data_IF_226246636910
#
_entry.id   IF_226246636910
#
_cell.length_a   1.000
_cell.length_b   1.000
_cell.length_c   1.000
_cell.angle_alpha   90.00
_cell.angle_beta   90.00
_cell.angle_gamma   90.00
#
_symmetry.space_group_name_H-M   'P 1'
#
loop_
_entity.id
_entity.type
_entity.pdbx_description
1 polymer ?
#
# COMPACT_ATOMS: atom_id res chain seq x y z
N UNK A 1 -20.74 -22.38 2.84
CA UNK A 1 -20.18 -21.16 2.52
C UNK A 1 -19.24 -21.13 1.07
N UNK A 2 -17.90 -22.66 1.11
CA UNK A 2 -17.15 -22.26 0.14
C UNK A 2 -18.08 -22.96 -0.96
N UNK A 3 -19.45 -23.82 -1.01
CA UNK A 3 -20.55 -24.36 -2.35
C UNK A 3 -20.67 -23.10 -3.04
N UNK A 4 -21.38 -22.07 -2.23
CA UNK A 4 -21.27 -20.72 -3.26
C UNK A 4 -20.36 -20.31 -3.68
N UNK A 5 -19.19 -20.17 -3.70
CA UNK A 5 -17.67 -19.82 -4.72
C UNK A 5 -17.50 -20.84 -5.45
N UNK A 6 -18.01 -22.12 -5.67
CA UNK A 6 -17.96 -23.17 -6.56
C UNK A 6 -18.87 -23.10 -7.87
N UNK A 7 -19.76 -22.35 -7.89
CA UNK A 7 -20.59 -22.30 -8.73
C UNK A 7 -19.96 -21.64 -10.45
N UNK A 8 -19.77 -23.49 -11.43
CA UNK A 8 -19.20 -23.04 -12.72
C UNK A 8 -19.61 -22.33 -13.73
N UNK A 9 -21.02 -21.87 -13.35
CA UNK A 9 -21.94 -21.17 -14.12
C UNK A 9 -21.32 -19.63 -14.30
N UNK A 10 -21.02 -19.07 -12.91
CA UNK A 10 -21.38 -17.67 -13.02
C UNK A 10 -20.32 -16.82 -14.07
N UNK A 11 -21.04 -15.80 -14.53
CA UNK A 11 -19.76 -14.94 -15.41
C UNK A 11 -19.03 -14.29 -14.37
N UNK A 12 -19.31 -13.92 -13.41
CA UNK A 12 -19.12 -13.26 -12.11
C UNK A 12 -17.21 -13.71 -12.32
N UNK A 13 -16.34 -14.78 -12.70
CA UNK A 13 -15.26 -14.94 -12.21
C UNK A 13 -14.33 -13.67 -13.33
N UNK A 14 -14.75 -13.84 -14.27
CA UNK A 14 -14.26 -13.27 -15.55
C UNK A 14 -14.13 -11.89 -15.39
N UNK A 15 -15.62 -10.87 -14.59
CA UNK A 15 -15.18 -9.92 -14.39
C UNK A 15 -14.45 -9.49 -13.07
N UNK A 16 -14.43 -9.92 -12.01
CA UNK A 16 -13.33 -10.03 -10.94
C UNK A 16 -11.57 -9.93 -11.10
N UNK A 17 -11.91 -10.77 -12.64
CA UNK A 17 -10.76 -10.89 -12.64
C UNK A 17 -10.01 -10.09 -13.72
N UNK A 18 -11.00 -9.76 -14.78
CA UNK A 18 -11.06 -8.76 -16.09
C UNK A 18 -10.90 -6.74 -15.39
N UNK A 19 -11.27 -6.55 -14.00
CA UNK A 19 -11.71 -5.29 -13.69
C UNK A 19 -10.21 -4.70 -13.03
N UNK A 20 -9.43 -5.51 -12.29
CA UNK A 20 -7.88 -4.88 -11.89
C UNK A 20 -7.08 -5.37 -12.93
N UNK A 21 -6.92 -5.90 -13.97
CA UNK A 21 -6.53 -5.85 -15.35
C UNK A 21 -6.55 -4.79 -16.36
N UNK A 22 -7.98 -4.55 -16.50
CA UNK A 22 -8.63 -3.48 -16.60
C UNK A 22 -7.87 -1.90 -16.34
N UNK A 23 -8.26 -1.93 -14.91
CA UNK A 23 -7.87 -0.86 -14.33
C UNK A 23 -6.52 -0.36 -14.32
N UNK A 24 -5.80 -1.37 -14.33
CA UNK A 24 -4.34 -1.60 -14.35
C UNK A 24 -3.90 -0.99 -16.01
N UNK A 25 -4.26 -1.35 -16.74
CA UNK A 25 -3.91 -0.56 -18.43
C UNK A 25 -4.50 0.88 -18.42
N UNK A 26 -6.10 1.02 -17.52
CA UNK A 26 -6.36 2.20 -17.62
C UNK A 26 -4.90 3.62 -16.88
N UNK A 27 -4.92 3.04 -15.80
CA UNK A 27 -4.05 3.63 -15.13
C UNK A 27 -2.49 3.98 -15.80
N UNK A 28 -2.08 3.20 -16.14
CA UNK A 28 -1.02 3.27 -17.76
C UNK A 28 -1.40 4.41 -18.54
N UNK A 29 -2.28 4.48 -19.51
CA UNK A 29 -2.96 5.33 -20.32
C UNK A 29 -3.43 6.39 -19.62
N UNK A 30 -4.11 6.94 -18.75
CA UNK A 30 -4.40 7.91 -18.37
C UNK A 30 -3.01 8.77 -17.92
N UNK A 31 -1.85 7.93 -17.04
CA UNK A 31 -0.71 8.79 -17.00
C UNK A 31 0.23 9.08 -18.11
N UNK A 32 -0.48 8.29 -19.50
CA UNK A 32 0.53 8.40 -20.32
C UNK A 32 -0.09 9.43 -21.72
N UNK A 33 -1.22 9.88 -21.56
CA UNK A 33 -2.42 10.37 -21.98
C UNK A 33 -3.00 11.92 -21.29
N UNK A 34 -2.50 12.30 -20.36
CA UNK A 34 -2.77 13.27 -19.34
C UNK A 34 -4.44 13.68 -19.53
N UNK A 35 -5.09 12.79 -20.19
CA UNK A 35 -6.79 13.09 -19.92
C UNK A 35 -7.47 11.90 -19.07
N UNK A 36 -7.88 12.85 -17.46
CA UNK A 36 -8.27 12.04 -16.48
C UNK A 36 -9.54 11.76 -17.11
N UNK A 37 -9.94 10.53 -17.73
CA UNK A 37 -11.52 10.21 -18.33
C UNK A 37 -11.69 9.65 -16.64
N UNK A 38 -12.61 10.50 -15.63
CA UNK A 38 -13.17 9.57 -14.74
C UNK A 38 -14.34 8.66 -14.86
N UNK A 39 -14.47 8.88 -16.23
CA UNK A 39 -15.67 7.99 -16.95
C UNK A 39 -15.78 6.72 -16.35
N UNK A 40 -14.43 5.68 -16.35
CA UNK A 40 -14.41 4.31 -15.84
C UNK A 40 -14.37 4.73 -14.38
N UNK A 41 -14.03 5.24 -13.84
CA UNK A 41 -14.31 5.33 -12.16
C UNK A 41 -15.90 5.18 -11.83
N UNK A 42 -16.81 5.78 -12.41
CA UNK A 42 -18.36 5.25 -12.29
C UNK A 42 -18.69 4.10 -12.61
N UNK A 43 -18.45 3.72 -14.25
CA UNK A 43 -19.25 2.84 -14.21
C UNK A 43 -19.08 1.86 -13.93
N UNK A 44 -17.74 1.36 -13.86
CA UNK A 44 -16.97 0.34 -13.30
C UNK A 44 -16.91 0.18 -11.62
N UNK A 45 -17.58 1.47 -10.85
CA UNK A 45 -17.11 1.60 -9.19
C UNK A 45 -18.80 1.14 -9.23
N UNK A 46 -19.52 0.87 -10.07
CA UNK A 46 -20.99 0.72 -10.39
C UNK A 46 -20.87 -0.93 -9.93
N UNK A 47 -20.29 -1.67 -10.82
CA UNK A 47 -19.86 -2.98 -11.43
C UNK A 47 -19.40 -3.26 -9.99
N UNK A 48 -18.30 -2.61 -9.40
CA UNK A 48 -17.68 -3.36 -8.31
C UNK A 48 -18.27 -3.33 -6.89
N UNK A 49 -19.02 -1.96 -6.69
CA UNK A 49 -19.95 -2.33 -5.62
C UNK A 49 -21.39 -3.30 -5.60
N UNK A 50 -21.42 -3.68 -6.95
CA UNK A 50 -22.60 -4.85 -6.82
C UNK A 50 -21.89 -6.07 -6.58
N UNK A 51 -20.37 -6.09 -6.22
CA UNK A 51 -19.62 -7.46 -6.40
C UNK A 51 -18.61 -7.40 -4.97
N UNK A 52 -18.68 -6.46 -4.17
CA UNK A 52 -18.50 -5.74 -2.76
C UNK A 52 -18.69 -7.13 -1.61
N UNK A 53 -20.09 -7.82 -1.85
CA UNK A 53 -20.15 -8.62 -0.97
C UNK A 53 -18.79 -10.00 -0.79
N UNK A 54 -18.98 -10.33 -2.34
CA UNK A 54 -17.56 -11.54 -2.63
C UNK A 54 -16.25 -11.16 -2.47
N UNK A 55 -15.87 -9.93 -2.50
CA UNK A 55 -14.79 -9.11 -2.37
C UNK A 55 -14.35 -9.04 -0.66
N UNK A 56 -15.62 -9.24 -0.44
CA UNK A 56 -15.18 -8.73 1.66
C UNK A 56 -15.21 -10.22 2.38
N UNK A 57 -15.98 -11.77 1.26
CA UNK A 57 -15.71 -12.71 1.81
C UNK A 57 -14.91 -13.05 1.68
N UNK A 58 -13.82 -12.99 0.47
CA UNK A 58 -12.38 -13.14 0.00
C UNK A 58 -11.22 -12.68 1.13
N UNK A 59 -11.68 -11.65 1.41
CA UNK A 59 -10.09 -10.62 1.91
C UNK A 59 -10.89 -11.45 3.81
N UNK A 60 -11.46 -11.85 4.01
CA UNK A 60 -12.24 -12.18 5.28
C UNK A 60 -11.40 -13.75 5.42
N UNK A 61 -11.39 -14.21 4.19
CA UNK A 61 -10.99 -15.93 3.86
C UNK A 61 -9.53 -15.87 3.93
N UNK A 62 -8.61 -14.19 3.30
CA UNK A 62 -7.51 -14.55 3.30
C UNK A 62 -6.83 -14.03 4.67
N UNK A 63 -7.51 -13.34 5.45
CA UNK A 63 -7.11 -12.99 6.81
C UNK A 63 -7.96 -14.10 8.33
N UNK A 64 -8.08 -14.68 7.97
CA UNK A 64 -8.70 -15.90 8.70
C UNK A 64 -7.69 -17.57 8.20
N UNK A 65 -6.76 -17.52 7.91
CA UNK A 65 -5.72 -18.38 7.36
C UNK A 65 -5.54 -19.26 8.83
N UNK A 66 -6.61 -20.03 9.84
CA UNK A 66 -6.28 -21.21 10.57
C UNK A 66 -5.50 -22.08 9.60
N UNK A 67 -4.70 -22.37 10.12
CA UNK A 67 -3.58 -23.65 9.62
C UNK A 67 -4.42 -25.18 8.44
N UNK A 68 -5.65 -24.95 9.18
CA UNK A 68 -6.27 -25.79 8.52
C UNK A 68 -6.51 -25.60 7.05
N UNK A 69 -6.41 -24.59 6.68
CA UNK A 69 -6.85 -24.84 5.00
C UNK A 69 -5.50 -24.80 4.07
N UNK A 70 -4.97 -26.24 4.55
CA UNK A 70 -3.37 -26.89 3.84
C UNK A 70 -4.43 -27.95 2.43
N UNK A 71 -6.06 -27.78 2.29
CA UNK A 71 -6.76 -27.96 1.63
C UNK A 71 -6.07 -27.93 -0.01
N UNK A 72 -5.65 -28.65 -1.20
CA UNK A 72 -6.03 -28.09 -2.32
C UNK A 72 -7.15 -26.82 -2.93
N UNK A 73 -6.89 -25.75 -2.82
CA UNK A 73 -7.63 -24.57 -3.45
C UNK A 73 -7.95 -25.16 -4.76
N UNK A 74 -9.37 -24.38 -4.89
CA UNK A 74 -9.28 -24.63 -6.50
C UNK A 74 -8.56 -23.88 -7.48
N UNK A 75 -8.40 -24.13 -8.24
CA UNK A 75 -7.37 -22.94 -9.07
C UNK A 75 -8.55 -21.73 -9.45
N UNK A 76 -9.69 -21.93 -9.72
CA UNK A 76 -11.02 -20.31 -9.26
C UNK A 76 -10.50 -19.71 -8.17
N UNK A 77 -10.33 -20.77 -7.06
CA UNK A 77 -10.38 -19.56 -5.62
C UNK A 77 -9.12 -19.04 -5.79
N UNK A 78 -7.90 -19.67 -6.13
CA UNK A 78 -6.58 -18.97 -5.95
C UNK A 78 -6.35 -17.58 -7.08
N UNK A 79 -7.18 -18.55 -7.89
CA UNK A 79 -7.48 -16.83 -8.96
C UNK A 79 -8.36 -15.91 -8.88
N UNK A 80 -8.98 -15.56 -7.83
CA UNK A 80 -10.06 -14.96 -7.42
C UNK A 80 -9.34 -13.78 -6.44
N UNK A 81 -8.70 -14.95 -5.91
CA UNK A 81 -7.99 -14.67 -4.61
C UNK A 81 -6.68 -13.38 -4.78
N UNK A 82 -6.31 -14.11 -5.98
CA UNK A 82 -5.10 -13.22 -6.18
C UNK A 82 -5.58 -11.53 -6.97
N UNK A 83 -6.63 -11.98 -7.63
CA UNK A 83 -7.20 -10.51 -8.37
C UNK A 83 -7.37 -9.98 -7.18
N UNK A 84 -8.35 -10.11 -6.19
CA UNK A 84 -8.89 -9.45 -5.20
C UNK A 84 -7.69 -8.67 -4.44
N UNK A 85 -6.24 -9.75 -4.51
CA UNK A 85 -5.42 -8.46 -3.79
C UNK A 85 -4.67 -7.65 -4.86
N UNK A 86 -4.46 -7.91 -6.11
CA UNK A 86 -3.93 -7.06 -6.96
C UNK A 86 -4.88 -5.88 -6.79
N UNK A 87 -6.29 -6.00 -7.04
CA UNK A 87 -7.53 -4.96 -7.13
C UNK A 87 -7.27 -4.13 -5.40
N UNK A 88 -7.13 -5.08 -4.11
CA UNK A 88 -6.84 -4.15 -3.28
C UNK A 88 -5.12 -3.47 -3.52
N UNK A 89 -4.26 -3.50 -3.99
CA UNK A 89 -3.23 -3.19 -4.06
C UNK A 89 -2.77 -1.83 -5.00
N UNK A 90 -3.76 -1.85 -6.05
CA UNK A 90 -4.25 -0.80 -6.92
C UNK A 90 -5.14 0.45 -6.16
N UNK A 91 -6.29 0.04 -5.18
CA UNK A 91 -6.94 0.79 -4.94
C UNK A 91 -5.82 1.65 -3.62
N UNK A 92 -4.81 0.91 -3.56
CA UNK A 92 -3.99 1.83 -2.03
C UNK A 92 -3.03 2.72 -2.90
N UNK A 93 -2.59 2.54 -3.68
CA UNK A 93 -1.82 3.22 -4.88
C UNK A 93 -2.56 4.13 -5.21
N UNK A 94 -3.89 4.56 -5.65
CA UNK A 94 -4.72 5.11 -6.18
C UNK A 94 -5.32 5.96 -4.76
N UNK A 95 -5.70 5.47 -4.01
CA UNK A 95 -5.43 6.88 -3.08
C UNK A 95 -4.54 7.23 -2.03
N UNK A 96 -3.36 6.68 -2.53
CA UNK A 96 -2.07 7.49 -2.03
C UNK A 96 -2.16 8.85 -2.97
N UNK A 97 -2.20 8.40 -4.42
CA UNK A 97 -1.61 9.09 -5.10
C UNK A 97 -2.67 10.38 -5.46
N UNK A 98 -4.12 10.15 -5.39
CA UNK A 98 -5.59 10.98 -5.26
C UNK A 98 -5.94 11.65 -4.39
N UNK A 99 -5.86 11.32 -3.22
CA UNK A 99 -6.06 11.37 -1.90
C UNK A 99 -7.46 11.10 -1.27
N UNK A 100 -8.00 10.19 -2.12
CA UNK A 100 -9.44 10.28 -2.21
C UNK A 100 -9.96 8.99 -1.04
N UNK A 101 -11.14 8.96 -0.99
CA UNK A 101 -11.95 8.29 -0.30
C UNK A 101 -11.42 6.93 -0.57
N UNK A 102 -11.42 6.02 0.35
CA UNK A 102 -11.19 4.50 -0.08
C UNK A 102 -12.47 3.74 -0.53
N UNK A 103 -12.68 2.81 -2.17
CA UNK A 103 -13.71 2.45 -2.47
C UNK A 103 -14.04 1.15 -2.38
N UNK A 104 -12.84 0.72 -1.83
CA UNK A 104 -13.48 -1.09 -1.59
C UNK A 104 -13.92 -1.40 -0.26
N UNK A 105 -14.69 -2.13 -0.25
CA UNK A 105 -15.55 -2.53 1.07
C UNK A 105 -14.48 -3.95 1.75
N UNK A 106 -13.80 -2.92 2.88
CA UNK A 106 -13.07 -4.37 4.17
C UNK A 106 -13.69 -4.57 5.29
N UNK A 107 -14.19 -5.82 5.34
CA UNK A 107 -14.23 -6.37 6.20
C UNK A 107 -14.64 -5.74 7.51
N UNK A 108 -15.62 -5.68 8.43
CA UNK A 108 -15.90 -4.27 9.84
C UNK A 108 -15.06 -5.26 10.94
N UNK A 109 -15.01 -6.65 11.05
CA UNK A 109 -13.95 -7.46 12.04
C UNK A 109 -13.10 -7.94 12.06
N UNK A 110 -12.46 -7.23 10.95
CA UNK A 110 -10.55 -7.91 10.66
C UNK A 110 -9.79 -6.56 11.68
N UNK A 111 -10.23 -5.42 12.53
CA UNK A 111 -9.68 -4.76 13.10
C UNK A 111 -9.04 -5.85 13.98
N UNK A 112 -10.21 -6.76 14.45
CA UNK A 112 -9.32 -7.56 15.55
C UNK A 112 -8.36 -8.55 14.75
N UNK A 113 -8.63 -9.12 13.91
CA UNK A 113 -7.79 -10.03 13.28
C UNK A 113 -6.58 -9.55 12.87
N UNK A 114 -6.06 -8.43 13.15
CA UNK A 114 -4.91 -7.31 13.15
C UNK A 114 -4.12 -7.88 14.16
N UNK A 115 -3.87 -8.71 15.20
CA UNK A 115 -3.46 -9.55 15.80
C UNK A 115 -2.39 -10.14 15.91
N UNK A 116 -1.25 -9.78 15.81
CA UNK A 116 -0.20 -10.93 15.03
C UNK A 116 -0.36 -12.63 16.13
N UNK A 117 -1.52 -13.11 16.77
CA UNK A 117 -1.73 -13.65 17.49
C UNK A 117 -1.57 -14.96 16.96
N UNK A 118 -1.92 -15.18 15.98
CA UNK A 118 -1.29 -16.67 14.70
C UNK A 118 -0.18 -16.54 13.90
N UNK A 119 0.85 -15.82 14.58
CA UNK A 119 2.59 -15.51 14.07
C UNK A 119 2.78 -16.87 13.20
N UNK A 120 2.82 -18.28 14.14
CA UNK A 120 3.24 -19.18 13.96
C UNK A 120 2.82 -20.00 12.41
N UNK A 121 1.52 -19.82 12.06
CA UNK A 121 0.92 -20.43 11.36
C UNK A 121 1.16 -19.59 9.56
N UNK A 122 1.74 -18.69 10.06
CA UNK A 122 1.75 -17.58 8.70
C UNK A 122 2.78 -17.94 8.14
N UNK A 123 2.74 -18.03 6.62
CA UNK A 123 3.68 -18.16 6.10
C UNK A 123 4.52 -17.17 5.04
N UNK A 124 5.26 -17.01 4.64
CA UNK A 124 5.49 -15.49 3.90
C UNK A 124 4.61 -14.35 2.62
N UNK A 125 3.74 -15.36 1.99
CA UNK A 125 3.04 -15.01 1.60
C UNK A 125 1.58 -14.47 1.71
N UNK A 126 1.28 -15.22 3.02
CA UNK A 126 0.63 -15.02 4.48
C UNK A 126 0.69 -13.82 5.02
N UNK A 127 2.05 -14.00 5.49
CA UNK A 127 2.39 -12.35 6.07
C UNK A 127 2.58 -11.43 5.20
N UNK A 128 3.05 -11.16 3.97
CA UNK A 128 2.76 -10.15 2.93
C UNK A 128 1.08 -9.81 2.38
N UNK A 129 0.18 -10.59 2.52
CA UNK A 129 -1.33 -9.94 2.75
C UNK A 129 -1.53 -9.46 3.77
N UNK A 130 -1.72 -9.79 4.97
CA UNK A 130 -1.71 -9.02 6.39
C UNK A 130 -1.49 -8.06 6.21
N UNK A 131 -0.19 -7.71 5.91
CA UNK A 131 0.49 -6.23 5.44
C UNK A 131 -0.42 -5.20 5.06
N UNK A 132 -0.74 -5.84 3.56
CA UNK A 132 -1.20 -5.55 2.78
C UNK A 132 -2.73 -4.99 3.15
N UNK A 133 -3.32 -5.80 3.79
CA UNK A 133 -4.79 -5.36 4.28
C UNK A 133 -4.23 -4.74 5.26
N UNK A 134 -3.58 -4.57 6.38
CA UNK A 134 -3.44 -4.01 7.59
C UNK A 134 -2.57 -2.06 6.89
N UNK A 135 -1.91 -1.89 5.56
CA UNK A 135 -2.01 -0.89 4.85
C UNK A 135 -3.41 -0.32 4.49
N UNK A 136 -4.20 -1.28 3.81
CA UNK A 136 -6.02 -0.75 3.30
C UNK A 136 -6.48 -0.34 4.69
N UNK A 137 -6.84 -1.02 5.63
CA UNK A 137 -7.19 -0.66 6.76
C UNK A 137 -6.42 0.58 7.73
N UNK A 138 -5.64 1.44 7.65
CA UNK A 138 -4.56 2.31 7.89
C UNK A 138 -5.27 3.31 6.66
N UNK A 139 -5.41 3.27 5.34
CA UNK A 139 -5.79 4.21 4.66
C UNK A 139 -7.24 4.37 4.61
N UNK A 140 -8.05 3.65 4.80
CA UNK A 140 -9.26 3.65 5.32
C UNK A 140 -10.03 4.71 6.40
N UNK A 141 -8.86 4.09 7.28
CA UNK A 141 -9.37 4.91 8.66
C UNK A 141 -9.06 6.23 8.39
N UNK A 142 -8.12 6.62 7.70
CA UNK A 142 -7.17 8.35 7.33
C UNK A 142 -8.43 9.39 6.24
N UNK A 143 -8.48 8.45 5.19
CA UNK A 143 -9.18 9.11 3.75
C UNK A 143 -10.85 8.95 4.18
N UNK A 144 -10.99 7.92 4.64
CA UNK A 144 -12.61 7.58 4.88
C UNK A 144 -12.75 6.50 4.23
N UNK A 145 -14.18 6.09 3.62
CA UNK A 145 -14.92 5.31 3.08
C UNK A 145 -16.11 5.86 2.04
N UNK A 146 -16.03 5.33 0.88
CA UNK A 146 -17.44 5.91 0.30
C UNK A 146 -18.82 4.98 0.43
N UNK A 147 -18.00 3.64 1.02
CA UNK A 147 -18.95 2.75 1.47
C UNK A 147 -19.89 3.35 2.69
N UNK A 148 -19.55 3.90 3.79
CA UNK A 148 -19.63 3.86 5.11
C UNK A 148 -20.58 5.46 5.52
N UNK A 149 -21.54 5.33 4.23
CA UNK A 149 -21.89 7.25 4.82
C UNK A 149 -22.83 7.22 5.19
N UNK A 150 -23.59 5.90 6.23
CA UNK A 150 -24.78 6.09 6.79
C UNK A 150 -24.76 5.08 8.01
N UNK A 151 -23.54 5.34 8.40
CA UNK A 151 -23.20 4.80 9.89
C UNK A 151 -22.68 5.35 10.61
N UNK A 152 -22.86 6.35 11.82
CA UNK A 152 -22.17 7.27 12.58
C UNK A 152 -21.33 6.04 13.52
N UNK A 153 -20.30 6.16 13.13
CA UNK A 153 -19.01 5.05 14.08
C UNK A 153 -19.22 6.05 15.43
N UNK A 154 -19.42 4.95 16.78
CA UNK A 154 -19.07 5.98 18.06
C UNK A 154 -17.64 6.07 18.19
N UNK A 155 -17.46 7.35 18.82
CA UNK A 155 -16.15 7.59 19.46
C UNK A 155 -15.33 7.25 20.00
N UNK A 156 -15.82 5.28 20.59
CA UNK A 156 -15.05 4.44 21.00
C UNK A 156 -14.66 3.61 20.17
N UNK A 157 -15.40 2.97 19.26
CA UNK A 157 -15.00 2.47 17.99
C UNK A 157 -14.00 2.84 17.22
N UNK A 158 -13.97 3.70 16.97
CA UNK A 158 -12.74 4.57 16.72
C UNK A 158 -11.53 4.60 17.08
N UNK A 159 -11.86 4.92 18.34
CA UNK A 159 -10.66 4.70 18.96
C UNK A 159 -9.49 3.66 19.70
N UNK A 160 -10.73 2.13 19.11
CA UNK A 160 -9.79 1.11 19.36
C UNK A 160 -9.56 0.60 18.16
N UNK A 161 -10.30 1.13 17.06
CA UNK A 161 -10.00 0.81 15.87
C UNK A 161 -7.93 1.35 15.50
N UNK A 162 -7.97 2.53 16.19
CA UNK A 162 -6.67 2.75 16.22
C UNK A 162 -5.88 2.77 16.84
N UNK A 163 -5.96 2.11 18.23
CA UNK A 163 -5.49 1.14 19.00
C UNK A 163 -4.84 -0.17 18.08
N UNK A 164 -5.71 -0.82 17.75
CA UNK A 164 -5.69 -2.11 16.55
C UNK A 164 -4.47 -1.67 15.41
N UNK A 165 -4.77 -0.75 14.56
CA UNK A 165 -3.66 -0.47 13.89
C UNK A 165 -2.40 0.05 13.97
N UNK A 166 -2.69 0.88 15.32
CA UNK A 166 -0.89 0.97 16.01
C UNK A 166 -0.50 -0.07 16.71
N UNK A 167 -0.91 -1.24 17.34
CA UNK A 167 -0.57 -2.17 18.46
C UNK A 167 0.36 -3.09 16.86
N UNK A 168 -0.51 -3.16 15.56
CA UNK A 168 0.43 -4.34 14.33
C UNK A 168 1.07 -3.98 14.50
N UNK A 169 1.51 -2.31 14.46
CA UNK A 169 2.81 -1.26 13.59
C UNK A 169 3.95 -2.03 15.17
N UNK A 170 3.63 -1.99 16.06
CA UNK A 170 4.57 -2.12 17.47
C UNK A 170 4.48 -3.78 17.30
N UNK A 171 3.78 -4.46 17.48
CA UNK A 171 3.79 -5.69 17.71
C UNK A 171 4.99 -6.61 16.29
N UNK A 172 5.05 -6.00 15.06
CA UNK A 172 5.66 -6.03 13.82
C UNK A 172 6.97 -5.90 14.51
N UNK A 173 7.07 -4.70 15.03
CA UNK A 173 8.62 -4.32 15.38
C UNK A 173 9.48 -5.44 16.41
N UNK A 174 8.59 -6.42 17.31
CA UNK A 174 9.08 -7.27 18.61
C UNK A 174 9.01 -8.56 18.12
N UNK A 175 8.72 -9.02 16.55
CA UNK A 175 8.43 -9.77 16.05
C UNK A 175 10.30 -10.09 16.05
N UNK A 176 10.46 -11.47 16.12
CA UNK A 176 11.99 -12.48 16.57
C UNK A 176 11.76 -13.98 15.94
N UNK A 177 12.62 -14.39 14.92
CA UNK A 177 12.59 -13.46 13.90
C UNK A 177 11.46 -13.05 13.27
N UNK A 178 11.76 -11.93 12.55
CA UNK A 178 10.86 -11.47 11.98
C UNK A 178 10.77 -11.69 10.33
N UNK A 179 9.34 -12.56 9.18
CA UNK A 179 9.23 -12.59 8.19
C UNK A 179 9.88 -12.01 7.44
N UNK A 180 9.47 -10.58 7.15
CA UNK A 180 10.12 -9.70 6.11
C UNK A 180 11.39 -9.22 6.47
N UNK A 181 12.29 -10.14 7.61
CA UNK A 181 13.55 -9.65 7.46
C UNK A 181 14.80 -9.67 6.03
N UNK A 182 15.45 -8.38 5.52
CA UNK A 182 16.00 -9.02 4.41
C UNK A 182 17.36 -9.80 5.26
N UNK A 183 17.79 -10.65 3.91
CA UNK A 183 18.60 -11.33 4.43
C UNK A 183 20.51 -10.21 3.70
N UNK A 184 20.21 -9.39 3.76
CA UNK A 184 20.85 -8.32 3.21
C UNK A 184 20.50 -7.04 3.50
N UNK A 185 21.17 -6.34 4.31
CA UNK A 185 20.86 -4.96 4.77
C UNK A 185 22.45 -3.80 4.96
N UNK A 186 22.01 -2.94 3.87
CA UNK A 186 23.15 -1.99 3.83
C UNK A 186 22.41 -0.57 4.10
N UNK A 187 23.18 0.19 4.96
CA UNK A 187 22.64 1.61 5.32
C UNK A 187 23.26 2.34 4.31
N UNK A 188 22.39 4.11 4.14
CA UNK A 188 23.12 4.44 3.12
C UNK A 188 24.12 5.31 3.41
N UNK A 189 24.93 5.69 2.28
CA UNK A 189 25.94 6.10 2.62
C UNK A 189 26.39 7.57 2.21
N UNK A 190 25.30 8.71 2.19
CA UNK A 190 25.76 9.90 1.82
C UNK A 190 27.11 10.69 1.39
N UNK A 191 27.99 10.41 2.08
CA UNK A 191 29.67 10.48 2.02
C UNK A 191 30.09 9.72 0.94
N UNK A 192 29.62 8.80 0.37
CA UNK A 192 29.68 7.88 -0.90
C UNK A 192 29.05 8.05 -2.19
N UNK A 193 27.88 8.94 -2.11
CA UNK A 193 26.69 9.66 -3.08
C UNK A 193 26.11 8.22 -2.84
N UNK A 194 25.72 7.71 -1.95
CA UNK A 194 24.84 6.48 -1.70
C UNK A 194 23.84 6.99 -1.11
N UNK A 195 22.82 7.74 -1.48
CA UNK A 195 21.49 8.10 -0.63
C UNK A 195 20.44 7.10 -0.22
N UNK A 196 20.10 5.93 -0.97
CA UNK A 196 19.07 4.73 -0.51
C UNK A 196 19.97 3.98 0.20
N UNK A 197 19.00 2.80 0.80
CA UNK A 197 19.92 1.69 1.47
C UNK A 197 19.99 0.86 0.35
N UNK A 198 20.73 -0.23 0.35
CA UNK A 198 20.61 -1.47 -0.49
C UNK A 198 20.05 -2.75 0.59
N UNK A 199 18.68 -3.12 0.25
CA UNK A 199 17.80 -4.02 0.70
C UNK A 199 18.03 -5.26 -0.11
N UNK A 200 18.18 -6.46 -0.17
CA UNK A 200 18.19 -7.62 -0.82
C UNK A 200 17.13 -8.64 0.47
N UNK A 201 15.85 -9.11 -0.73
CA UNK A 201 14.79 -9.62 -0.22
C UNK A 201 14.88 -11.14 -1.17
N UNK A 202 15.05 -11.86 -0.26
CA UNK A 202 14.88 -13.64 -1.38
C UNK A 202 13.71 -13.63 -2.09
N UNK A 203 12.47 -12.78 -2.10
CA UNK A 203 11.46 -12.79 -2.79
C UNK A 203 10.64 -11.69 -3.36
N UNK A 204 10.37 -11.41 -4.19
CA UNK A 204 9.33 -10.24 -4.79
C UNK A 204 8.08 -9.86 -4.01
N UNK A 205 7.58 -10.96 -3.53
CA UNK A 205 6.15 -10.64 -2.58
C UNK A 205 6.49 -9.94 -1.13
N UNK A 206 8.26 -10.32 -0.90
CA UNK A 206 8.71 -9.55 0.63
C UNK A 206 8.64 -8.11 0.46
N UNK A 207 9.16 -7.88 -1.00
CA UNK A 207 9.59 -6.46 -1.34
C UNK A 207 8.02 -5.52 -1.53
N UNK A 208 7.09 -6.17 -1.66
CA UNK A 208 5.74 -5.48 -1.82
C UNK A 208 5.27 -5.67 -0.50
N UNK A 209 5.12 -6.63 0.22
CA UNK A 209 4.93 -6.84 1.13
C UNK A 209 5.47 -5.54 2.53
N UNK A 210 6.82 -5.26 2.52
CA UNK A 210 7.62 -4.25 3.04
C UNK A 210 7.04 -2.78 3.00
N UNK A 211 7.07 -2.52 1.15
CA UNK A 211 6.34 -1.46 0.89
C UNK A 211 4.98 -1.02 1.42
N UNK A 212 4.11 -1.99 1.31
CA UNK A 212 3.07 -1.70 2.11
C UNK A 212 2.89 -1.26 3.40
N UNK A 213 4.30 -2.00 4.14
CA UNK A 213 4.23 -1.61 5.46
C UNK A 213 5.00 -0.28 5.91
N UNK A 214 5.67 -0.06 4.91
CA UNK A 214 6.09 1.25 4.82
C UNK A 214 5.27 2.69 4.05
N UNK A 215 4.18 2.53 3.64
CA UNK A 215 3.22 3.25 3.22
C UNK A 215 2.75 3.51 4.05
N UNK A 216 1.96 2.15 4.81
CA UNK A 216 0.57 2.52 6.61
C UNK A 216 1.83 3.67 6.99
N UNK A 217 2.95 3.53 7.43
CA UNK A 217 3.90 4.25 8.28
C UNK A 217 3.98 5.36 8.37
N UNK A 218 3.98 5.62 6.72
CA UNK A 218 3.98 7.53 6.43
C UNK A 218 2.82 7.87 6.50
N UNK A 219 1.19 7.31 6.18
CA UNK A 219 -0.04 7.85 6.41
C UNK A 219 0.09 7.88 7.82
N UNK A 220 0.10 6.64 8.97
CA UNK A 220 0.38 6.75 10.28
C UNK A 220 1.14 8.20 10.88
N UNK A 221 2.18 8.65 10.25
CA UNK A 221 2.83 9.52 10.72
C UNK A 221 2.47 10.83 10.16
N UNK A 222 1.71 11.06 8.81
CA UNK A 222 1.34 12.04 8.52
C UNK A 222 0.26 12.88 8.96
N UNK A 223 -0.90 11.61 10.04
CA UNK A 223 -1.93 11.87 10.50
C UNK A 223 -2.08 11.86 11.83
N UNK A 224 -0.79 12.02 12.42
CA UNK A 224 -0.06 11.82 13.79
C UNK A 224 -0.79 13.15 14.65
N UNK A 225 -1.03 13.13 15.74
CA UNK A 225 -1.77 14.51 16.75
C UNK A 225 -0.66 15.29 17.04
N UNK A 226 -0.96 16.77 15.65
CA UNK A 226 -0.02 17.98 15.76
C UNK A 226 -0.14 18.10 16.94
N UNK A 227 1.42 17.98 17.79
CA UNK A 227 1.54 18.85 19.15
C UNK A 227 1.50 20.40 18.98
N UNK A 228 0.54 21.28 19.74
CA UNK A 228 0.37 22.77 19.90
C UNK A 228 1.08 23.39 21.26
N UNK A 229 1.93 24.02 20.83
CA UNK A 229 3.05 24.92 21.87
C UNK A 229 4.09 24.68 21.66
N UNK A 230 4.88 24.60 22.48
CA UNK A 230 6.29 24.14 22.49
C UNK A 230 6.66 22.67 22.29
N UNK A 231 7.49 22.96 21.19
CA UNK A 231 8.03 21.52 21.00
C UNK A 231 6.57 20.91 19.22
N UNK A 232 5.78 22.14 19.06
CA UNK A 232 5.66 21.49 17.80
C UNK A 232 6.50 21.26 16.05
N UNK A 233 7.24 22.26 16.33
CA UNK A 233 8.38 22.39 15.45
C UNK A 233 9.14 21.18 15.24
N UNK A 234 9.41 20.40 16.50
CA UNK A 234 10.11 19.62 17.06
C UNK A 234 9.76 18.23 16.45
N UNK A 235 7.96 18.23 16.96
CA UNK A 235 7.03 16.82 16.22
C UNK A 235 6.81 17.09 14.29
N UNK A 236 6.38 18.12 14.24
CA UNK A 236 7.01 18.47 12.64
C UNK A 236 8.30 17.80 11.88
N UNK A 237 9.39 18.04 11.70
CA UNK A 237 10.51 17.64 11.75
C UNK A 237 10.79 16.55 11.91
N UNK A 238 10.11 15.65 13.47
CA UNK A 238 10.40 13.95 13.43
C UNK A 238 8.73 13.47 12.50
N UNK A 239 8.27 13.87 12.03
CA UNK A 239 7.33 13.39 11.09
C UNK A 239 8.01 13.78 9.70
N UNK A 240 8.59 14.83 9.29
CA UNK A 240 9.56 14.75 8.03
C UNK A 240 10.44 13.59 8.07
N UNK A 241 11.37 13.78 8.97
CA UNK A 241 11.85 12.63 9.33
C UNK A 241 11.86 10.96 9.04
N UNK A 242 10.13 10.70 9.45
CA UNK A 242 10.02 9.72 9.79
C UNK A 242 9.49 9.11 8.13
N UNK A 243 9.23 10.12 7.27
CA UNK A 243 8.52 10.01 5.77
C UNK A 243 9.79 9.74 5.07
N UNK A 244 10.38 10.63 5.10
CA UNK A 244 11.86 10.66 4.61
C UNK A 244 12.44 9.15 4.56
N UNK A 245 12.38 8.50 5.77
CA UNK A 245 13.02 7.30 5.98
C UNK A 245 12.33 6.26 5.45
N UNK A 246 10.87 6.62 5.57
CA UNK A 246 10.12 5.33 4.66
C UNK A 246 9.76 5.57 3.36
N UNK A 247 10.49 6.38 2.83
CA UNK A 247 10.74 6.70 1.19
C UNK A 247 12.25 6.65 0.74
N UNK A 248 13.13 6.72 2.02
CA UNK A 248 14.35 5.82 1.50
C UNK A 248 14.22 4.44 1.19
N UNK A 249 13.68 3.55 2.33
CA UNK A 249 13.69 2.41 2.30
C UNK A 249 12.99 1.49 0.95
N UNK A 250 11.92 2.30 0.53
CA UNK A 250 10.93 1.78 -0.53
C UNK A 250 12.13 2.17 -1.89
N UNK A 251 12.64 3.48 -2.46
CA UNK A 251 13.74 3.68 -2.71
C UNK A 251 14.78 2.58 -3.06
N UNK A 252 15.35 2.43 -1.99
CA UNK A 252 16.06 1.49 -1.29
C UNK A 252 15.69 -0.15 -1.79
N UNK A 253 14.21 -0.36 -1.62
CA UNK A 253 13.75 -1.38 -2.33
C UNK A 253 13.82 -2.35 -3.56
N UNK A 254 13.41 -0.61 -4.39
CA UNK A 254 13.01 -0.55 -5.83
C UNK A 254 14.42 -0.34 -6.67
N UNK A 255 15.44 0.22 -6.10
CA UNK A 255 16.94 0.10 -6.92
C UNK A 255 17.29 -1.60 -6.52
N UNK A 256 16.65 -2.17 -5.71
CA UNK A 256 17.35 -3.34 -5.01
C UNK A 256 16.80 -4.20 -5.96
N UNK A 257 15.26 -4.10 -6.01
CA UNK A 257 14.35 -5.09 -6.92
C UNK A 257 13.45 -4.45 -8.00
N UNK A 258 14.74 -4.55 -9.13
CA UNK A 258 13.65 -4.29 -10.37
C UNK A 258 12.95 -4.40 -10.81
N UNK A 259 11.68 -4.63 -10.38
CA UNK A 259 10.46 -5.11 -11.29
C UNK A 259 9.21 -3.79 -11.04
N UNK A 260 8.61 -3.76 -11.96
CA UNK A 260 7.14 -2.70 -12.38
C UNK A 260 6.98 -2.31 -10.85
N UNK A 261 6.23 -3.11 -10.03
CA UNK A 261 5.45 -2.66 -8.73
C UNK A 261 6.35 -1.96 -7.55
N UNK A 262 7.88 -2.63 -7.78
CA UNK A 262 8.32 -1.96 -6.93
C UNK A 262 8.63 -0.35 -7.60
N UNK A 263 9.24 -0.44 -8.24
CA UNK A 263 9.18 0.81 -8.76
C UNK A 263 8.36 1.97 -8.81
N UNK A 264 7.08 1.99 -9.55
CA UNK A 264 6.03 2.23 -9.28
C UNK A 264 5.39 2.68 -8.14
N UNK A 265 6.14 1.70 -7.25
CA UNK A 265 6.00 2.31 -5.71
C UNK A 265 6.77 2.89 -5.07
N UNK A 266 7.99 3.27 -5.43
CA UNK A 266 8.59 4.32 -5.39
C UNK A 266 8.17 5.35 -5.94
N UNK A 267 8.05 5.61 -6.97
CA UNK A 267 7.05 7.14 -7.69
C UNK A 267 6.26 7.02 -6.74
N UNK A 268 5.27 6.63 -6.11
CA UNK A 268 4.48 7.14 -5.41
C UNK A 268 4.75 7.22 -4.22
N UNK A 269 5.74 6.82 -3.51
CA UNK A 269 6.34 7.25 -2.34
C UNK A 269 6.96 8.52 -2.36
N UNK A 270 8.17 9.10 -3.63
CA UNK A 270 8.38 10.36 -3.96
C UNK A 270 7.30 11.29 -4.05
N UNK A 271 6.30 10.99 -4.82
CA UNK A 271 4.98 11.63 -5.20
C UNK A 271 4.42 12.58 -3.67
N UNK A 272 4.61 11.50 -2.66
CA UNK A 272 3.72 11.92 -1.29
C UNK A 272 4.77 12.66 -0.85
N UNK A 273 5.83 12.73 -0.27
CA UNK A 273 6.63 13.00 0.39
C UNK A 273 8.00 13.44 -0.43
N UNK A 274 8.17 14.05 -1.35
CA UNK A 274 9.52 14.48 -1.89
C UNK A 274 9.92 15.51 -1.66
N UNK A 275 8.89 16.35 -1.46
CA UNK A 275 9.22 17.64 -1.11
C UNK A 275 10.03 17.77 0.36
N UNK A 276 9.69 16.91 0.98
CA UNK A 276 10.34 17.11 2.76
C UNK A 276 12.09 16.28 2.16
N UNK A 277 12.29 16.16 1.36
CA UNK A 277 14.16 16.06 0.90
C UNK A 277 14.41 17.34 0.64
N UNK A 278 15.88 18.11 1.71
CA UNK A 278 16.01 19.08 1.41
C UNK A 278 17.70 18.58 1.07
N UNK A 279 18.44 18.04 0.92
CA UNK A 279 19.71 17.19 0.61
C UNK A 279 20.00 17.17 -0.89
N UNK A 280 20.33 17.92 -1.51
CA UNK A 280 21.09 18.18 -2.80
C UNK A 280 21.50 17.17 -3.16
N UNK A 281 22.33 16.42 -3.33
CA UNK A 281 22.03 14.91 -3.25
C UNK A 281 21.50 14.06 -3.61
N UNK A 282 20.82 13.96 -2.43
CA UNK A 282 19.26 13.00 -2.29
C UNK A 282 18.24 13.53 -3.55
N UNK A 283 17.62 14.77 -3.58
CA UNK A 283 17.16 14.89 -4.38
C UNK A 283 17.68 14.98 -6.00
N UNK A 284 18.42 14.70 -6.20
CA UNK A 284 19.38 14.42 -7.40
C UNK A 284 19.40 13.11 -7.35
N UNK A 285 19.58 11.93 -6.45
CA UNK A 285 19.10 10.65 -6.62
C UNK A 285 17.86 10.45 -6.76
N UNK A 286 16.82 10.97 -6.17
CA UNK A 286 14.86 10.38 -6.57
C UNK A 286 15.38 11.20 -8.22
N UNK A 287 15.52 12.25 -8.45
CA UNK A 287 15.54 12.96 -10.09
C UNK A 287 16.17 11.58 -10.85
N UNK A 288 16.92 10.74 -10.49
CA UNK A 288 18.05 9.43 -11.44
C UNK A 288 17.23 8.67 -11.27
N UNK A 289 16.28 8.19 -10.37
CA UNK A 289 15.23 7.09 -10.17
C UNK A 289 13.75 7.42 -10.68
N UNK A 290 13.53 8.76 -10.53
CA UNK A 290 12.23 9.06 -11.27
C UNK A 290 12.48 9.18 -13.05
N UNK A 291 13.77 9.48 -13.33
CA UNK A 291 13.90 9.21 -15.00
C UNK A 291 14.39 7.76 -15.46
N UNK A 292 14.49 7.03 -14.60
CA UNK A 292 14.80 5.68 -14.81
C UNK A 292 13.71 5.18 -15.03
N UNK A 293 12.57 5.29 -13.97
CA UNK A 293 10.73 4.72 -13.95
C UNK A 293 10.03 5.26 -14.91
N UNK A 294 10.39 6.82 -15.46
CA UNK A 294 9.88 7.02 -16.36
C UNK A 294 10.41 6.03 -17.40
N UNK A 295 11.65 6.09 -18.15
CA UNK A 295 12.80 5.31 -19.22
C UNK A 295 12.13 4.01 -19.12
N UNK A 296 12.18 2.97 -18.28
CA UNK A 296 12.77 2.09 -18.31
C UNK A 296 11.09 1.25 -17.68
N UNK A 297 10.37 1.72 -16.76
CA UNK A 297 8.91 1.33 -16.85
C UNK A 297 7.56 1.81 -17.00
N UNK A 298 7.82 3.08 -18.19
CA UNK A 298 7.10 3.41 -18.91
C UNK A 298 6.07 4.22 -18.01
N UNK A 299 6.56 4.59 -16.92
CA UNK A 299 5.74 5.17 -15.73
C UNK A 299 5.69 7.02 -15.99
N UNK A 300 4.94 7.46 -15.96
CA UNK A 300 4.97 8.83 -16.44
C UNK A 300 5.24 9.73 -14.70
N UNK A 301 6.54 10.56 -14.73
CA UNK A 301 7.32 10.94 -13.35
C UNK A 301 7.65 12.20 -13.90
N UNK A 302 7.13 13.11 -14.78
CA UNK A 302 7.54 14.49 -15.18
C UNK A 302 6.35 15.44 -14.88
N UNK A 303 5.29 15.36 -14.45
CA UNK A 303 4.53 16.27 -13.67
C UNK A 303 4.64 16.25 -12.05
N UNK A 304 4.88 15.00 -11.83
CA UNK A 304 5.54 15.08 -10.47
C UNK A 304 7.25 15.54 -10.12
N UNK A 305 7.83 15.11 -10.90
CA UNK A 305 9.31 15.59 -11.14
C UNK A 305 9.20 17.48 -10.99
N UNK A 306 8.65 17.88 -11.67
CA UNK A 306 8.18 19.36 -12.41
C UNK A 306 7.52 20.58 -11.58
N UNK A 307 6.52 19.33 -9.83
CA UNK A 307 6.14 19.87 -9.04
C UNK A 307 7.43 20.24 -7.52
N UNK A 308 7.97 18.72 -7.83
CA UNK A 308 9.11 18.87 -6.78
C UNK A 308 9.99 20.09 -7.25
N UNK A 309 10.68 20.15 -8.21
CA UNK A 309 11.41 21.26 -8.36
C UNK A 309 11.28 22.42 -7.98
N UNK A 310 9.90 23.16 -8.37
CA UNK A 310 9.55 23.86 -8.10
C UNK A 310 9.56 24.12 -6.28
N UNK A 311 9.09 23.22 -5.70
CA UNK A 311 9.02 22.81 -4.11
C UNK A 311 10.25 23.29 -3.41
N UNK A 312 11.34 22.72 -3.97
CA UNK A 312 12.91 22.59 -3.51
C UNK A 312 13.55 23.92 -4.25
N UNK A 313 13.27 24.52 -4.98
CA UNK A 313 13.91 25.56 -5.02
C UNK A 313 12.95 26.95 -5.11
N UNK A 314 11.84 26.45 -3.93
CA UNK A 314 11.09 27.94 -3.62
C UNK A 314 11.23 27.70 -1.57
N UNK A 315 12.26 27.10 -1.27
CA UNK A 315 13.30 26.89 -0.02
C UNK A 315 14.19 27.78 0.18
#
# INVERSE_FOLDING_TARGET
MIDYLNNPQDPFDDILIALPLLRYHEQIDTQLTGSDSETYSNTLGSIFRAKQPSFTSLLSAIGNTDGSMKLPLSREFTLRRSACLIALKQEITSVLCYRRPFRISLPAHYYNGLALSQKDQYDDYDWTNHILIWCAYVLKYYYGSESDTDIAEDAQTRTDQWQSLKAFEEQWKLLDPNPLDPFFYQERDPGRGQFFPVVWQAYDHKVIGMQQLEFGRMVIAAHGRRILGLGAAAATRAIEEQLRQSTRIICGLALSHRIQPAMTGASTAISLCGECFHDPGEQAAIADLMATIEREYAWSTSSVMDSLYKSWNSL
#
